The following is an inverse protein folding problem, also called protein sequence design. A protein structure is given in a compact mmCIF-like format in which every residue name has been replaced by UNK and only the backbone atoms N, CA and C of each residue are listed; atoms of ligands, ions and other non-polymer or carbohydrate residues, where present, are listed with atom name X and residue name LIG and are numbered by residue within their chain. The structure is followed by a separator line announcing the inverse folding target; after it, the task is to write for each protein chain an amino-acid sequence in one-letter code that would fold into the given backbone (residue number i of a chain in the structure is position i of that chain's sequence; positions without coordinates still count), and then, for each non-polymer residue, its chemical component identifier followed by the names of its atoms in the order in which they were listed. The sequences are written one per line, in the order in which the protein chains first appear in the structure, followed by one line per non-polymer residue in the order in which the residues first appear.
data_IF_510762511398
#
_entry.id   IF_510762511398
#
_cell.length_a   1.000
_cell.length_b   1.000
_cell.length_c   1.000
_cell.angle_alpha   90.00
_cell.angle_beta   90.00
_cell.angle_gamma   90.00
#
_symmetry.space_group_name_H-M   'P 1'
#
loop_
_entity.id
_entity.type
_entity.pdbx_description
1 polymer ?
#
# COMPACT_ATOMS: atom_id res chain seq x y z
N UNK A 1 15.06 -23.22 47.25
CA UNK A 1 15.90 -22.22 46.45
C UNK A 1 15.18 -22.19 44.98
N UNK A 2 14.39 -21.83 44.03
CA UNK A 2 14.54 -22.36 43.17
C UNK A 2 12.55 -21.88 42.03
N UNK A 3 12.17 -20.66 42.71
CA UNK A 3 11.00 -20.74 41.88
C UNK A 3 11.36 -18.73 41.56
N UNK A 4 11.42 -18.15 42.33
CA UNK A 4 12.20 -16.81 42.19
C UNK A 4 12.79 -16.30 41.43
N UNK A 5 14.35 -17.59 41.41
CA UNK A 5 15.37 -17.48 40.48
C UNK A 5 15.11 -17.55 38.87
N UNK A 6 13.89 -18.63 38.73
CA UNK A 6 13.30 -18.75 37.27
C UNK A 6 12.63 -17.70 37.06
N UNK A 7 11.66 -17.04 38.07
CA UNK A 7 10.74 -16.35 37.48
C UNK A 7 11.81 -14.76 37.10
N UNK A 8 12.73 -14.43 37.86
CA UNK A 8 13.55 -13.37 37.68
C UNK A 8 14.62 -14.02 36.10
N UNK A 9 15.03 -14.90 35.85
CA UNK A 9 15.66 -15.37 34.97
C UNK A 9 14.90 -15.78 33.75
N UNK A 10 13.55 -16.02 33.31
CA UNK A 10 12.24 -15.85 32.35
C UNK A 10 12.28 -14.81 32.37
N UNK A 11 12.19 -13.77 33.02
CA UNK A 11 11.78 -11.69 32.50
C UNK A 11 12.98 -11.89 32.05
N UNK A 12 14.21 -11.94 32.38
CA UNK A 12 15.48 -11.36 31.51
C UNK A 12 15.65 -12.17 30.00
N UNK A 13 15.19 -13.62 30.17
CA UNK A 13 15.28 -14.08 29.01
C UNK A 13 13.78 -13.30 27.91
N UNK A 14 12.60 -13.12 28.62
CA UNK A 14 11.89 -12.40 27.74
C UNK A 14 12.11 -10.99 27.18
N UNK A 15 12.49 -10.45 28.20
CA UNK A 15 12.75 -9.27 27.94
C UNK A 15 14.67 -8.80 26.53
N UNK A 16 14.96 -9.75 26.76
CA UNK A 16 16.25 -10.30 25.12
C UNK A 16 15.23 -10.19 24.40
N UNK A 17 14.70 -11.52 24.31
CA UNK A 17 13.97 -11.68 23.53
C UNK A 17 12.97 -10.91 22.71
N UNK A 18 12.37 -10.20 23.70
CA UNK A 18 11.76 -9.31 23.14
C UNK A 18 12.29 -7.74 22.43
N UNK A 19 13.51 -7.72 23.07
CA UNK A 19 14.27 -6.50 22.26
C UNK A 19 14.45 -7.10 21.12
N UNK A 20 14.98 -7.68 20.95
CA UNK A 20 15.74 -9.16 19.61
C UNK A 20 14.69 -9.02 18.38
N UNK A 21 13.32 -9.44 18.79
CA UNK A 21 12.05 -9.22 17.97
C UNK A 21 11.82 -8.06 17.55
N UNK A 22 11.84 -6.63 18.42
CA UNK A 22 11.15 -5.31 17.57
C UNK A 22 12.67 -4.98 16.77
N UNK A 23 13.66 -5.27 17.35
CA UNK A 23 14.94 -4.98 16.60
C UNK A 23 14.79 -5.81 14.99
N UNK A 24 14.52 -6.81 14.67
CA UNK A 24 13.66 -7.64 13.25
C UNK A 24 12.60 -7.56 12.90
N UNK A 25 11.73 -6.75 13.64
CA UNK A 25 10.41 -6.63 13.12
C UNK A 25 10.74 -4.74 12.60
N UNK A 26 11.61 -4.44 13.03
CA UNK A 26 11.77 -2.99 12.77
C UNK A 26 12.56 -3.16 11.67
N UNK A 27 13.73 -3.82 10.93
CA UNK A 27 14.77 -3.93 10.20
C UNK A 27 13.74 -4.75 9.25
N UNK A 28 12.76 -5.34 9.10
CA UNK A 28 12.15 -5.77 8.47
C UNK A 28 11.36 -4.82 7.64
N UNK A 29 10.49 -4.20 8.80
CA UNK A 29 9.60 -2.89 7.79
C UNK A 29 10.69 -1.95 7.53
N UNK A 30 11.95 -1.24 7.82
CA UNK A 30 12.90 -0.09 6.94
C UNK A 30 13.11 -1.44 5.29
N UNK A 31 13.46 -2.48 5.09
CA UNK A 31 13.48 -3.26 4.04
C UNK A 31 12.34 -3.07 3.31
N UNK A 32 11.52 -3.63 3.86
CA UNK A 32 10.23 -3.32 2.70
C UNK A 32 9.84 -2.10 2.43
N UNK A 33 10.07 -0.86 3.20
CA UNK A 33 9.80 0.03 2.40
C UNK A 33 10.93 0.27 1.49
N UNK A 34 11.92 0.08 1.70
CA UNK A 34 12.99 0.11 1.04
C UNK A 34 12.73 -0.63 -0.91
N UNK A 35 12.19 -1.35 -0.13
CA UNK A 35 12.09 -2.42 -1.59
C UNK A 35 10.53 -2.08 -2.62
N UNK A 36 9.92 -1.76 -1.41
CA UNK A 36 8.64 -0.79 -2.16
C UNK A 36 8.54 0.70 -3.06
N UNK A 37 9.53 1.55 -2.22
CA UNK A 37 10.43 2.69 -2.82
C UNK A 37 10.99 2.24 -4.20
N UNK A 38 11.98 1.36 -4.37
CA UNK A 38 12.79 0.87 -5.53
C UNK A 38 11.88 0.34 -6.44
N UNK A 39 10.57 -0.10 -6.44
CA UNK A 39 9.68 -0.80 -7.26
C UNK A 39 8.65 0.60 -7.70
N UNK A 40 8.24 1.60 -6.77
CA UNK A 40 7.99 3.02 -7.31
C UNK A 40 8.41 3.76 -8.26
N UNK A 41 9.93 3.75 -7.82
CA UNK A 41 10.70 4.60 -8.66
C UNK A 41 11.30 3.43 -10.02
N UNK A 42 11.22 2.48 -10.01
CA UNK A 42 11.23 1.64 -11.49
C UNK A 42 10.41 1.68 -12.08
N UNK A 43 8.89 1.46 -11.61
CA UNK A 43 7.71 2.07 -12.70
C UNK A 43 8.04 3.56 -12.88
N UNK A 44 8.15 4.06 -11.89
CA UNK A 44 7.93 5.37 -12.65
C UNK A 44 9.02 5.94 -13.60
N UNK A 45 10.37 5.29 -13.67
CA UNK A 45 11.30 5.28 -15.02
C UNK A 45 11.14 4.43 -16.22
N UNK A 46 10.24 3.33 -16.01
CA UNK A 46 9.83 2.46 -17.05
C UNK A 46 8.27 3.64 -17.92
N UNK A 47 7.34 4.01 -16.71
CA UNK A 47 6.91 4.33 -17.26
C UNK A 47 6.91 6.32 -17.62
N UNK A 48 8.26 6.39 -18.06
CA UNK A 48 8.55 8.02 -18.02
C UNK A 48 8.02 9.01 -17.08
N UNK A 49 7.85 8.41 -16.30
CA UNK A 49 6.84 9.43 -15.51
C UNK A 49 8.15 10.14 -13.78
N UNK A 50 9.30 9.73 -13.90
CA UNK A 50 10.61 9.80 -13.08
C UNK A 50 11.03 10.86 -13.01
N UNK A 51 10.57 11.61 -14.09
CA UNK A 51 11.41 13.46 -14.03
C UNK A 51 12.81 13.02 -14.29
N UNK A 52 13.31 12.30 -14.99
CA UNK A 52 14.59 11.96 -15.15
C UNK A 52 15.46 11.73 -13.69
N UNK A 53 15.00 11.38 -12.78
CA UNK A 53 15.76 11.04 -11.52
C UNK A 53 15.63 9.89 -11.29
N UNK A 54 14.74 8.60 -11.76
CA UNK A 54 14.64 7.42 -11.11
C UNK A 54 15.87 6.66 -11.58
N UNK A 55 16.80 6.63 -12.15
CA UNK A 55 17.86 6.13 -12.34
C UNK A 55 18.83 6.12 -10.84
N UNK A 56 18.70 7.40 -10.48
CA UNK A 56 19.60 8.38 -9.72
C UNK A 56 19.01 7.74 -8.35
N UNK A 57 17.89 7.45 -8.39
CA UNK A 57 17.06 7.02 -6.88
C UNK A 57 17.02 5.51 -6.71
N UNK A 58 16.93 5.05 -7.69
CA UNK A 58 16.95 3.60 -8.09
C UNK A 58 18.66 3.23 -7.38
N UNK A 59 19.46 3.45 -7.85
CA UNK A 59 21.04 3.23 -7.57
C UNK A 59 21.30 3.87 -5.73
N UNK A 60 20.60 4.74 -5.67
CA UNK A 60 20.55 5.01 -4.20
C UNK A 60 20.15 4.17 -3.06
N UNK A 61 18.92 3.50 -3.70
CA UNK A 61 17.80 2.65 -2.98
C UNK A 61 18.75 1.15 -3.12
N UNK A 62 18.93 0.91 -3.59
CA UNK A 62 20.16 -0.13 -3.98
C UNK A 62 21.24 -0.23 -2.90
N UNK A 63 21.50 0.66 -3.06
CA UNK A 63 23.05 1.14 -1.97
C UNK A 63 22.82 0.80 -0.64
N UNK A 64 21.22 1.72 -0.09
CA UNK A 64 20.48 1.75 1.23
C UNK A 64 20.37 -0.10 1.08
N UNK A 65 19.94 -0.70 0.13
CA UNK A 65 18.85 -2.12 0.52
C UNK A 65 20.45 -2.84 0.74
N UNK A 66 21.15 -2.67 0.33
CA UNK A 66 22.80 -3.54 0.79
C UNK A 66 23.29 -3.21 1.98
N UNK A 67 23.76 -2.00 2.18
CA UNK A 67 24.03 -1.82 3.58
C UNK A 67 23.16 -2.58 4.98
N UNK A 68 21.80 -2.46 4.17
CA UNK A 68 20.74 -3.05 5.36
C UNK A 68 20.72 -4.11 5.28
N UNK A 69 21.06 -5.22 4.36
CA UNK A 69 21.37 -6.45 4.36
C UNK A 69 22.72 -7.05 4.92
N UNK A 70 23.72 -6.33 4.79
CA UNK A 70 24.94 -6.27 5.42
C UNK A 70 25.07 -6.05 7.05
N UNK A 71 23.92 -5.23 7.52
CA UNK A 71 23.81 -4.70 9.01
C UNK A 71 22.35 -6.01 9.87
N UNK A 72 21.70 -6.45 8.46
CA UNK A 72 20.70 -7.16 9.51
C UNK A 72 20.60 -8.43 8.71
N UNK A 73 21.21 -8.95 7.51
CA UNK A 73 21.29 -10.03 6.78
C UNK A 73 20.23 -9.91 5.48
N UNK A 74 20.34 -11.32 4.93
CA UNK A 74 19.43 -11.60 3.69
C UNK A 74 17.49 -10.86 4.06
N UNK A 75 17.61 -10.61 2.77
CA UNK A 75 15.79 -10.02 3.03
C UNK A 75 14.77 -11.07 2.80
N UNK A 76 15.27 -12.35 2.44
CA UNK A 76 14.42 -13.81 2.58
C UNK A 76 14.86 -14.25 3.80
N UNK A 77 13.74 -13.27 4.60
CA UNK A 77 12.68 -13.85 6.11
C UNK A 77 12.16 -15.05 5.60
N UNK A 78 12.89 -16.00 5.61
CA UNK A 78 12.22 -17.87 6.18
C UNK A 78 11.73 -17.90 6.74
N UNK A 79 10.95 -16.73 7.52
CA UNK A 79 10.21 -16.65 9.16
C UNK A 79 9.16 -15.69 9.04
N UNK A 80 8.57 -15.19 8.29
CA UNK A 80 6.97 -14.68 8.64
C UNK A 80 6.04 -15.19 7.59
N UNK A 81 6.02 -16.51 6.85
CA UNK A 81 4.33 -17.54 6.99
C UNK A 81 3.87 -17.47 8.50
N UNK A 82 3.19 -16.70 8.42
CA UNK A 82 2.56 -16.20 9.84
C UNK A 82 1.61 -17.71 10.96
N UNK A 83 2.95 -18.45 11.24
CA UNK A 83 2.70 -19.61 12.07
C UNK A 83 3.69 -19.27 13.44
N UNK A 84 2.62 -18.83 14.86
CA UNK A 84 2.96 -18.99 15.46
C UNK A 84 4.31 -18.69 16.67
N UNK A 85 4.31 -18.08 17.25
CA UNK A 85 4.50 -17.79 18.54
C UNK A 85 4.76 -16.47 19.50
N UNK A 86 3.45 -15.66 18.89
CA UNK A 86 3.14 -14.77 19.94
C UNK A 86 2.71 -15.73 20.87
N UNK A 87 3.37 -15.17 22.04
CA UNK A 87 2.47 -15.51 23.31
C UNK A 87 1.11 -14.58 23.18
N UNK A 88 -0.07 -15.18 23.48
CA UNK A 88 -1.18 -14.32 23.14
C UNK A 88 -1.85 -13.06 23.61
N UNK A 89 -0.96 -12.04 22.87
CA UNK A 89 -1.52 -10.72 23.45
C UNK A 89 -2.90 -10.67 23.91
N UNK A 90 -3.31 -10.21 25.09
CA UNK A 90 -4.73 -9.86 25.07
C UNK A 90 -5.29 -9.88 24.17
N UNK A 91 -6.49 -10.49 23.68
CA UNK A 91 -7.27 -9.69 22.36
C UNK A 91 -7.30 -8.34 22.97
N UNK A 92 -7.63 -7.96 21.39
CA UNK A 92 -7.91 -6.46 21.21
C UNK A 92 -9.53 -6.51 21.88
N UNK A 93 -9.69 -5.26 22.59
CA UNK A 93 -11.00 -4.98 23.23
C UNK A 93 -11.74 -4.89 21.72
N UNK A 94 -12.87 -5.78 21.82
CA UNK A 94 -13.69 -5.97 20.15
C UNK A 94 -14.01 -4.26 19.95
N UNK A 95 -13.34 -4.13 18.50
CA UNK A 95 -14.13 -2.87 18.11
C UNK A 95 -15.43 -2.51 18.69
N UNK A 96 -15.62 -1.21 18.79
CA UNK A 96 -17.23 -0.60 18.55
C UNK A 96 -17.66 -1.22 17.34
N UNK A 97 -18.70 -1.78 17.28
CA UNK A 97 -19.31 -1.75 16.16
C UNK A 97 -19.37 -0.55 15.04
N UNK A 98 -18.76 -0.64 13.72
CA UNK A 98 -19.37 0.74 12.78
C UNK A 98 -20.72 0.84 13.04
N UNK A 99 -20.76 2.23 13.24
CA UNK A 99 -22.24 2.81 13.37
C UNK A 99 -22.86 2.69 11.95
N UNK A 100 -24.21 2.34 11.61
CA UNK A 100 -24.21 1.77 10.23
C UNK A 100 -24.26 2.65 8.95
N UNK A 101 -23.87 1.82 8.16
CA UNK A 101 -23.17 3.21 6.81
C UNK A 101 -24.99 3.92 6.64
N UNK A 102 -24.36 5.45 6.51
CA UNK A 102 -25.61 6.49 5.91
C UNK A 102 -25.89 5.71 4.57
N UNK A 103 -26.94 5.63 4.05
CA UNK A 103 -27.59 5.17 3.20
C UNK A 103 -26.82 5.98 1.55
N UNK A 104 -26.33 5.02 0.97
CA UNK A 104 -26.10 5.43 -0.10
C UNK A 104 -26.99 6.47 -0.98
N UNK A 105 -26.04 7.55 -1.36
CA UNK A 105 -26.80 8.68 -2.27
C UNK A 105 -27.29 7.69 -3.56
N UNK A 106 -28.58 8.55 -4.01
CA UNK A 106 -29.36 8.18 -5.12
C UNK A 106 -28.23 8.15 -6.43
N UNK A 107 -28.43 6.74 -7.09
CA UNK A 107 -27.58 7.25 -8.39
C UNK A 107 -27.73 8.08 -9.50
N UNK A 108 -27.45 9.31 -9.78
CA UNK A 108 -27.37 9.81 -10.70
C UNK A 108 -28.35 9.80 -11.82
N UNK A 109 -29.23 10.41 -12.06
CA UNK A 109 -30.42 10.30 -12.93
C UNK A 109 -29.71 10.14 -14.07
N UNK A 110 -29.66 8.81 -14.83
CA UNK A 110 -30.01 9.29 -16.13
C UNK A 110 -29.58 10.06 -16.98
N UNK A 111 -29.02 10.47 -17.55
CA UNK A 111 -29.07 11.31 -18.87
C UNK A 111 -30.19 11.44 -19.48
N UNK A 112 -30.72 12.06 -19.74
CA UNK A 112 -32.25 12.44 -20.58
C UNK A 112 -31.73 11.98 -21.90
N UNK A 113 -32.50 11.06 -22.68
CA UNK A 113 -32.34 10.65 -24.32
C UNK A 113 -32.17 12.44 -24.87
N UNK A 114 -31.76 12.03 -25.75
CA UNK A 114 -31.71 13.90 -26.96
C UNK A 114 -32.98 13.96 -26.99
N UNK A 115 -33.28 15.56 -27.08
CA UNK A 115 -34.60 15.23 -28.26
C UNK A 115 -34.93 15.18 -29.31
N UNK A 116 -35.58 14.70 -29.89
CA UNK A 116 -35.81 13.72 -31.61
C UNK A 116 -35.36 15.33 -32.13
N UNK A 117 -34.88 15.38 -33.19
CA UNK A 117 -34.22 16.27 -34.30
C UNK A 117 -35.26 16.54 -35.00
N UNK A 118 -34.96 17.81 -35.25
CA UNK A 118 -36.45 18.75 -35.82
C UNK A 118 -36.41 17.97 -37.28
N UNK A 119 -37.82 18.16 -38.08
CA UNK A 119 -37.94 17.52 -39.23
C UNK A 119 -37.08 18.46 -39.74
N UNK A 120 -36.13 17.78 -40.77
CA UNK A 120 -35.38 19.06 -41.88
C UNK A 120 -36.14 19.96 -42.88
N UNK A 121 -36.18 20.55 -42.57
CA UNK A 121 -36.93 22.05 -43.54
C UNK A 121 -36.48 21.40 -45.15
N UNK A 122 -37.30 21.14 -45.92
CA UNK A 122 -36.64 20.92 -46.92
C UNK A 122 -36.07 22.53 -47.50
N UNK A 123 -34.97 22.40 -48.70
CA UNK A 123 -34.12 23.22 -49.24
C UNK A 123 -34.94 23.98 -49.73
N UNK A 124 -34.96 25.24 -49.23
CA UNK A 124 -35.66 26.52 -49.91
C UNK A 124 -34.52 27.32 -50.87
N UNK A 125 -34.18 25.82 -51.63
CA UNK A 125 -33.11 27.25 -52.85
C UNK A 125 -34.06 28.08 -52.84
N UNK A 126 -33.35 29.29 -53.01
CA UNK A 126 -33.94 30.70 -53.57
C UNK A 126 -32.76 30.60 -54.21
N UNK A 127 -33.15 30.74 -56.21
CA UNK A 127 -32.78 31.11 -56.59
C UNK A 127 -33.18 30.59 -58.30
N UNK A 128 -33.79 31.71 -58.14
CA UNK A 128 -33.38 32.93 -59.95
C UNK A 128 -33.71 32.18 -61.18
N UNK A 129 -34.54 32.94 -61.83
CA UNK A 129 -34.47 33.16 -63.74
C UNK A 129 -34.52 31.62 -64.81
N UNK A 130 -35.10 32.55 -65.16
CA UNK A 130 -35.01 31.88 -66.59
C UNK A 130 -36.05 30.99 -67.59
N UNK A 131 -36.50 31.46 -68.68
CA UNK A 131 -37.15 31.01 -69.64
C UNK A 131 -39.00 30.14 -69.09
#
# INVERSE_FOLDING_TARGET
MGFLDKAMAQVQQAAKQGQDKLEDIQAKRGSDALLRDLGAWYYASETGRDNGQGPAEIARLIGELQAHEAEHGPLDGDGDTGDEAAAPAPPPPPAPAPPPAPPAPAPPAAPAPPPPAPPATPPGGSTLDDI
#
